data_IF_057891877634
#
_entry.id   IF_057891877634
#
_cell.length_a   1.000
_cell.length_b   1.000
_cell.length_c   1.000
_cell.angle_alpha   90.00
_cell.angle_beta   90.00
_cell.angle_gamma   90.00
#
_symmetry.space_group_name_H-M   'P 1'
#
loop_
_entity.id
_entity.type
_entity.pdbx_description
1 polymer ?
#
# COMPACT_ATOMS: atom_id res chain seq x y z
N UNK A 1 31.76 27.55 -13.49
CA UNK A 1 30.47 27.01 -14.08
C UNK A 1 29.90 25.38 -13.72
N UNK A 2 29.24 25.12 -13.56
CA UNK A 2 29.11 23.62 -13.06
C UNK A 2 28.98 23.24 -14.49
N UNK A 3 30.02 22.00 -14.10
CA UNK A 3 30.32 20.90 -15.57
C UNK A 3 28.61 20.44 -15.75
N UNK A 4 28.55 20.83 -16.98
CA UNK A 4 27.64 20.20 -17.96
C UNK A 4 27.35 18.76 -17.64
N UNK A 5 26.25 18.21 -16.85
CA UNK A 5 26.19 16.87 -16.53
C UNK A 5 25.39 15.90 -18.08
N UNK A 6 26.38 15.51 -18.55
CA UNK A 6 25.91 14.64 -19.95
C UNK A 6 25.14 13.44 -19.68
N UNK A 7 23.79 13.00 -19.27
CA UNK A 7 23.34 12.58 -19.58
C UNK A 7 22.72 11.42 -20.48
N UNK A 8 24.05 10.13 -20.49
CA UNK A 8 23.25 9.80 -21.63
C UNK A 8 22.49 8.86 -21.32
N UNK A 9 20.83 8.69 -21.82
CA UNK A 9 19.45 8.10 -21.58
C UNK A 9 20.07 6.78 -22.73
N UNK A 10 19.77 5.28 -22.20
CA UNK A 10 19.55 4.23 -22.95
C UNK A 10 18.21 4.03 -23.34
N UNK A 11 17.90 4.36 -24.58
CA UNK A 11 16.73 4.43 -25.55
C UNK A 11 16.15 3.22 -25.45
N UNK A 12 17.05 2.05 -25.67
CA UNK A 12 16.56 0.76 -26.16
C UNK A 12 15.67 0.23 -24.75
N UNK A 13 16.49 0.75 -23.59
CA UNK A 13 15.82 0.50 -22.15
C UNK A 13 14.21 1.28 -21.81
N UNK A 14 14.41 2.31 -22.46
CA UNK A 14 12.97 3.72 -22.40
C UNK A 14 12.03 3.27 -23.16
N UNK A 15 12.48 2.20 -24.62
CA UNK A 15 11.27 1.93 -25.58
C UNK A 15 10.93 0.52 -25.22
N UNK A 16 12.14 -0.26 -24.64
CA UNK A 16 11.51 -1.73 -24.27
C UNK A 16 10.17 -1.49 -22.85
N UNK A 17 10.40 -0.50 -22.09
CA UNK A 17 9.30 0.10 -20.90
C UNK A 17 7.52 0.59 -21.82
N UNK A 18 8.03 1.40 -23.22
CA UNK A 18 7.27 2.30 -23.55
C UNK A 18 6.65 1.32 -24.96
N UNK A 19 5.09 1.16 -24.38
CA UNK A 19 4.43 0.32 -25.57
C UNK A 19 4.16 1.65 -26.68
N UNK A 20 4.15 0.93 -27.71
CA UNK A 20 4.21 1.73 -29.11
C UNK A 20 2.80 2.94 -29.25
N UNK A 21 2.37 2.56 -28.05
CA UNK A 21 0.99 3.63 -28.23
C UNK A 21 1.66 4.69 -27.63
N UNK A 22 2.50 4.67 -26.40
CA UNK A 22 3.01 5.82 -25.55
C UNK A 22 3.43 6.71 -25.72
N UNK A 23 4.08 6.69 -27.01
CA UNK A 23 5.03 7.60 -28.18
C UNK A 23 4.16 9.07 -28.58
N UNK A 24 2.92 9.23 -27.88
CA UNK A 24 1.82 9.63 -28.61
C UNK A 24 1.91 11.48 -28.07
N UNK A 25 2.21 11.90 -28.89
CA UNK A 25 2.41 13.86 -28.51
C UNK A 25 1.56 14.49 -28.01
N UNK A 26 1.09 14.91 -27.18
CA UNK A 26 -0.33 15.66 -26.75
C UNK A 26 -0.15 16.87 -27.68
N UNK A 27 0.79 17.28 -28.26
CA UNK A 27 1.46 18.55 -28.99
C UNK A 27 2.12 18.32 -29.84
N UNK A 28 2.63 18.73 -31.22
CA UNK A 28 3.45 18.78 -31.65
C UNK A 28 4.72 19.38 -30.81
N UNK A 29 5.93 18.92 -30.40
CA UNK A 29 7.08 18.84 -29.31
C UNK A 29 7.35 18.34 -28.08
N UNK A 30 5.47 17.85 -27.66
CA UNK A 30 5.66 18.01 -26.33
C UNK A 30 5.43 16.25 -25.86
N UNK A 31 6.43 15.33 -25.16
CA UNK A 31 5.92 13.97 -24.64
C UNK A 31 4.96 13.58 -24.11
N UNK A 32 4.18 12.89 -24.58
CA UNK A 32 2.84 12.44 -23.73
C UNK A 32 3.34 12.62 -21.86
N UNK A 33 2.78 12.89 -21.07
CA UNK A 33 2.90 12.35 -19.82
C UNK A 33 3.31 11.36 -19.20
N UNK A 34 2.91 10.08 -20.01
CA UNK A 34 4.08 8.73 -19.50
C UNK A 34 4.91 8.58 -19.65
N UNK A 35 5.16 9.61 -21.20
CA UNK A 35 6.68 9.03 -21.97
C UNK A 35 7.54 9.65 -20.92
N UNK A 36 6.99 11.56 -20.54
CA UNK A 36 7.81 11.91 -19.73
C UNK A 36 8.31 11.10 -18.12
N UNK A 37 7.73 10.70 -17.43
CA UNK A 37 7.58 9.95 -16.37
C UNK A 37 8.67 9.16 -16.55
N UNK A 38 8.59 8.20 -17.55
CA UNK A 38 9.30 7.14 -17.98
C UNK A 38 10.71 7.60 -18.05
N UNK A 39 11.06 8.97 -18.78
CA UNK A 39 12.35 8.91 -19.11
C UNK A 39 12.83 9.96 -17.65
N UNK A 40 11.73 10.67 -17.09
CA UNK A 40 12.50 11.44 -15.95
C UNK A 40 12.57 10.39 -14.89
N UNK A 41 12.27 8.80 -14.82
CA UNK A 41 12.36 7.81 -13.99
C UNK A 41 13.94 6.99 -14.33
N UNK A 42 14.59 7.27 -15.80
CA UNK A 42 15.70 6.60 -15.99
C UNK A 42 16.30 7.59 -15.63
N UNK A 43 16.40 8.75 -15.80
CA UNK A 43 16.89 10.08 -15.58
C UNK A 43 17.32 10.38 -14.17
N UNK A 44 16.29 9.65 -13.32
CA UNK A 44 16.06 9.73 -11.79
C UNK A 44 17.58 8.57 -11.25
N UNK A 45 16.99 7.48 -12.07
CA UNK A 45 17.79 6.19 -11.63
C UNK A 45 19.39 6.60 -12.11
N UNK A 46 19.95 7.50 -13.12
CA UNK A 46 21.09 7.61 -13.56
C UNK A 46 21.53 8.49 -13.00
N UNK A 47 21.30 9.68 -12.21
CA UNK A 47 21.53 10.87 -11.76
C UNK A 47 21.50 10.10 -10.35
N UNK A 48 21.33 9.20 -9.96
CA UNK A 48 21.35 8.30 -8.41
C UNK A 48 22.40 7.45 -8.47
N UNK A 49 22.51 6.71 -9.46
CA UNK A 49 23.64 5.80 -9.64
C UNK A 49 24.98 6.54 -10.33
N UNK A 50 25.38 7.71 -11.03
CA UNK A 50 26.55 8.33 -11.08
C UNK A 50 26.59 9.57 -9.87
N UNK A 51 25.96 9.90 -9.21
CA UNK A 51 26.37 10.80 -8.10
C UNK A 51 26.49 10.28 -6.79
N UNK A 52 26.27 8.31 -7.04
CA UNK A 52 26.53 7.71 -5.81
C UNK A 52 27.88 6.84 -6.67
N UNK A 53 28.22 6.95 -7.63
CA UNK A 53 29.35 6.22 -8.17
C UNK A 53 30.81 6.27 -7.49
N UNK A 54 31.07 7.44 -6.33
CA UNK A 54 32.03 7.09 -5.45
C UNK A 54 31.27 6.76 -4.17
N UNK A 55 31.87 5.63 -3.20
CA UNK A 55 31.76 4.80 -1.42
C UNK A 55 30.42 5.31 -1.48
N UNK A 56 29.40 5.83 -1.98
CA UNK A 56 27.74 5.41 -1.75
C UNK A 56 27.04 4.40 -2.04
N UNK A 57 27.87 3.95 -3.07
CA UNK A 57 27.30 2.65 -3.81
C UNK A 57 27.47 1.80 -3.32
N UNK A 58 28.50 1.34 -2.74
CA UNK A 58 28.62 0.36 -1.80
C UNK A 58 27.93 0.01 -0.10
N UNK A 59 27.09 1.47 0.27
CA UNK A 59 26.74 1.68 1.16
C UNK A 59 25.05 1.71 1.26
N UNK A 60 24.79 2.36 -0.62
CA UNK A 60 23.22 1.32 -0.63
C UNK A 60 23.03 -0.40 -1.19
N UNK A 61 24.02 -0.46 -1.53
CA UNK A 61 23.95 -1.99 -1.67
C UNK A 61 23.92 -3.21 -0.32
N UNK A 62 24.61 -2.11 0.59
CA UNK A 62 25.07 -2.75 1.40
C UNK A 62 23.63 -3.10 2.46
N UNK A 63 22.70 -1.69 2.21
CA UNK A 63 21.54 -1.58 2.49
C UNK A 63 20.72 -2.49 1.98
N UNK A 64 20.55 -2.59 0.95
CA UNK A 64 19.60 -3.51 -0.20
C UNK A 64 19.85 -4.86 0.27
N UNK A 65 20.97 -5.36 0.87
CA UNK A 65 21.26 -6.37 1.10
C UNK A 65 20.71 -7.05 2.16
N UNK A 66 21.63 -6.08 3.28
CA UNK A 66 20.67 -6.58 4.26
C UNK A 66 19.24 -6.72 4.65
N UNK A 67 18.53 -5.40 3.73
CA UNK A 67 16.96 -5.62 3.99
C UNK A 67 16.35 -6.50 3.33
N UNK A 68 17.26 -7.06 1.90
CA UNK A 68 16.80 -8.18 1.57
C UNK A 68 16.98 -9.75 2.43
N UNK A 69 17.36 -9.71 3.14
CA UNK A 69 17.55 -11.06 4.03
C UNK A 69 16.47 -11.01 5.02
N UNK A 70 16.28 -9.34 5.87
CA UNK A 70 15.18 -9.24 6.92
C UNK A 70 13.86 -9.38 5.71
N UNK A 71 13.57 -9.22 4.57
CA UNK A 71 12.26 -9.68 3.42
C UNK A 71 12.80 -10.69 3.33
N UNK A 72 13.07 -11.76 2.95
CA UNK A 72 13.48 -13.02 2.77
C UNK A 72 12.74 -13.78 4.13
N UNK A 73 12.98 -13.38 5.42
CA UNK A 73 12.96 -13.59 6.76
C UNK A 73 11.02 -13.24 7.41
N UNK A 74 10.88 -12.58 6.77
CA UNK A 74 9.60 -12.11 6.76
C UNK A 74 8.74 -12.61 5.64
N UNK A 75 8.87 -13.00 4.27
CA UNK A 75 8.61 -13.88 3.31
C UNK A 75 8.02 -14.74 3.47
N UNK A 76 9.29 -15.24 4.43
CA UNK A 76 8.78 -17.01 4.85
C UNK A 76 8.21 -17.11 5.82
N UNK A 77 7.95 -16.45 6.71
CA UNK A 77 7.01 -15.87 7.84
C UNK A 77 5.29 -16.16 7.42
N UNK A 78 5.70 -15.07 6.40
CA UNK A 78 3.88 -14.67 5.78
C UNK A 78 3.47 -16.34 5.26
N UNK A 79 4.94 -16.64 4.36
CA UNK A 79 4.21 -18.02 3.36
C UNK A 79 3.70 -19.29 5.01
N UNK A 80 4.19 -19.43 5.86
CA UNK A 80 4.33 -20.38 7.27
C UNK A 80 2.64 -20.06 7.25
N UNK A 81 2.59 -18.68 7.88
CA UNK A 81 1.18 -18.26 8.51
C UNK A 81 0.21 -18.30 7.62
N UNK A 82 0.25 -18.20 6.01
CA UNK A 82 -0.81 -18.88 4.89
C UNK A 82 -0.74 -20.49 4.84
N UNK A 83 -0.05 -20.90 4.83
CA UNK A 83 0.37 -22.48 4.77
C UNK A 83 -1.26 -23.39 6.17
N UNK A 84 -0.79 -22.17 6.79
CA UNK A 84 -2.03 -22.61 8.47
C UNK A 84 -3.74 -23.38 7.44
N UNK A 85 -3.84 -22.13 6.45
CA UNK A 85 -5.25 -22.37 5.90
C UNK A 85 -4.92 -23.58 4.74
N UNK A 86 -5.62 -24.60 5.26
CA UNK A 86 -5.81 -25.69 4.16
C UNK A 86 -6.09 -25.30 3.07
N UNK A 87 -7.05 -25.02 2.71
CA UNK A 87 -7.34 -24.55 1.24
C UNK A 87 -6.31 -24.15 0.81
N UNK A 88 -5.31 -22.90 0.87
CA UNK A 88 -4.64 -22.33 0.36
C UNK A 88 -3.60 -22.69 -1.02
N UNK A 89 -3.34 -23.68 -0.22
CA UNK A 89 -2.58 -24.71 -1.71
C UNK A 89 -3.55 -24.67 -3.04
N UNK A 90 -4.52 -24.45 -2.86
CA UNK A 90 -5.83 -25.27 -3.84
C UNK A 90 -6.17 -23.20 -4.96
N UNK A 91 -5.72 -22.27 -4.34
CA UNK A 91 -6.28 -21.27 -4.58
C UNK A 91 -5.35 -20.77 -5.91
N UNK A 92 -5.77 -20.66 -6.77
CA UNK A 92 -5.25 -19.94 -8.35
C UNK A 92 -5.20 -18.81 -8.45
N UNK A 93 -6.57 -17.87 -7.72
CA UNK A 93 -5.95 -16.56 -7.99
C UNK A 93 -6.10 -16.00 -6.34
N UNK A 94 -5.01 -15.26 -6.37
CA UNK A 94 -5.00 -14.33 -5.17
C UNK A 94 -4.58 -13.07 -5.05
N UNK A 95 -5.22 -12.38 -4.84
CA UNK A 95 -5.58 -10.77 -4.36
C UNK A 95 -4.54 -10.39 -2.94
N UNK A 96 -4.89 -9.29 -2.83
CA UNK A 96 -4.09 -8.31 -1.69
C UNK A 96 -4.85 -7.17 -1.62
N UNK A 97 -4.69 -6.48 -0.56
CA UNK A 97 -5.24 -5.13 0.54
C UNK A 97 -4.23 -4.98 1.83
N UNK A 98 -3.61 -3.72 1.58
CA UNK A 98 -2.71 -2.90 2.51
C UNK A 98 -3.44 -1.97 2.72
N UNK A 99 -3.89 -1.98 4.32
CA UNK A 99 -4.92 -1.06 5.17
C UNK A 99 -4.28 -0.46 6.30
N UNK A 100 -4.35 0.53 6.88
CA UNK A 100 -4.47 0.86 7.97
C UNK A 100 -5.35 0.76 9.60
N UNK A 101 -6.13 0.93 8.89
CA UNK A 101 -7.68 0.48 10.18
C UNK A 101 -7.57 0.96 11.06
N UNK A 102 -7.71 2.14 11.30
CA UNK A 102 -7.18 3.14 12.22
C UNK A 102 -8.94 4.05 12.29
N UNK A 103 -9.55 3.84 13.38
CA UNK A 103 -9.77 2.18 13.07
C UNK A 103 -10.58 1.47 11.92
N UNK A 104 -10.86 0.08 12.03
CA UNK A 104 -11.36 -0.66 11.10
C UNK A 104 -13.22 -0.40 11.32
N UNK A 105 -13.67 -0.29 10.20
CA UNK A 105 -15.08 0.28 9.87
C UNK A 105 -15.85 -0.43 9.02
N UNK A 106 -16.82 -0.01 8.80
CA UNK A 106 -17.28 -0.65 7.70
C UNK A 106 -17.03 -0.51 6.21
N UNK A 107 -16.20 0.33 6.07
CA UNK A 107 -16.08 0.80 4.49
C UNK A 107 -14.65 -0.15 4.38
N UNK A 108 -13.66 -0.28 5.51
CA UNK A 108 -12.85 -1.48 5.57
C UNK A 108 -13.68 -2.97 5.01
N UNK A 109 -14.39 -3.39 5.59
CA UNK A 109 -15.26 -4.63 5.52
C UNK A 109 -15.71 -4.86 4.11
N UNK A 110 -16.41 -3.65 3.95
CA UNK A 110 -16.87 -3.99 2.49
C UNK A 110 -16.02 -3.82 1.84
N UNK A 111 -14.74 -3.40 1.57
CA UNK A 111 -13.53 -3.26 0.78
C UNK A 111 -13.13 -4.78 0.93
N UNK A 112 -13.30 -5.53 1.83
CA UNK A 112 -12.71 -7.12 2.21
C UNK A 112 -13.68 -7.84 1.24
N UNK A 113 -14.70 -7.73 1.58
CA UNK A 113 -15.55 -8.75 0.97
C UNK A 113 -15.57 -8.61 -0.16
N UNK A 114 -15.89 -7.09 -0.64
CA UNK A 114 -15.91 -7.15 -2.61
C UNK A 114 -14.85 -7.84 -3.21
N UNK A 115 -13.42 -7.43 -2.05
CA UNK A 115 -12.19 -8.11 -2.80
C UNK A 115 -12.37 -9.48 -2.74
N UNK A 116 -12.93 -9.89 -1.67
CA UNK A 116 -12.69 -11.69 -1.93
C UNK A 116 -13.72 -12.68 -2.40
N UNK A 117 -14.31 -11.84 -2.98
CA UNK A 117 -15.52 -12.48 -3.93
C UNK A 117 -14.90 -12.62 -5.18
N UNK A 118 -14.07 -11.87 -5.89
CA UNK A 118 -13.18 -11.36 -6.75
C UNK A 118 -12.02 -12.55 -6.86
N UNK A 119 -11.80 -13.18 -6.03
CA UNK A 119 -10.40 -14.19 -5.77
C UNK A 119 -10.36 -15.38 -5.11
N UNK A 120 -9.78 -16.66 -5.00
CA UNK A 120 -9.93 -17.52 -4.11
C UNK A 120 -9.37 -17.38 -2.58
N UNK A 121 -8.11 -16.77 -2.90
CA UNK A 121 -7.97 -16.21 -1.42
C UNK A 121 -7.14 -14.66 -1.57
N UNK A 122 -7.50 -14.07 -0.26
CA UNK A 122 -7.32 -12.61 -0.30
C UNK A 122 -6.23 -12.96 1.10
N UNK A 123 -5.33 -11.55 0.43
CA UNK A 123 -4.29 -11.24 1.83
C UNK A 123 -4.35 -10.08 2.21
N UNK A 124 -4.52 -9.68 3.23
CA UNK A 124 -5.06 -8.49 4.00
C UNK A 124 -3.74 -8.24 4.77
N UNK A 125 -2.83 -7.00 4.26
CA UNK A 125 -1.99 -6.61 5.77
C UNK A 125 -2.02 -5.47 5.89
N UNK A 126 -2.28 -5.97 7.28
CA UNK A 126 -2.53 -4.69 8.10
C UNK A 126 -1.15 -3.63 8.33
N UNK A 127 -0.97 -2.58 8.45
CA UNK A 127 0.21 -1.49 8.13
C UNK A 127 0.59 -1.83 9.90
N UNK A 128 1.96 -2.22 10.03
CA UNK A 128 2.49 -2.52 11.16
C UNK A 128 2.82 -0.92 12.07
N UNK A 129 3.26 0.15 11.34
CA UNK A 129 3.24 1.48 11.69
C UNK A 129 2.62 1.95 12.80
N UNK A 130 3.16 2.20 14.09
CA UNK A 130 2.76 2.72 14.95
C UNK A 130 2.36 4.31 14.61
N UNK A 131 2.38 4.91 14.30
CA UNK A 131 1.67 6.64 13.68
C UNK A 131 0.45 6.56 13.85
N UNK A 132 -0.44 5.76 14.50
CA UNK A 132 -1.87 5.81 14.16
C UNK A 132 -2.35 5.81 15.94
N UNK A 133 -3.48 6.33 16.08
CA UNK A 133 -4.23 6.50 17.26
C UNK A 133 -4.12 5.41 17.85
N UNK A 134 -4.70 4.43 17.07
CA UNK A 134 -4.68 3.12 17.98
C UNK A 134 -3.50 2.21 17.49
N UNK A 135 -2.66 1.82 18.86
CA UNK A 135 -1.71 0.37 18.41
C UNK A 135 -1.70 -0.36 17.39
N UNK A 136 -1.15 -1.30 16.79
CA UNK A 136 -0.67 -2.35 15.97
C UNK A 136 -1.83 -3.56 15.85
N UNK A 137 -1.95 -3.76 17.33
CA UNK A 137 -1.90 -4.91 18.07
C UNK A 137 -4.12 -4.94 18.17
N UNK A 138 -4.33 -3.69 18.30
CA UNK A 138 -5.26 -3.00 18.53
C UNK A 138 -5.79 -3.55 16.90
N UNK A 139 -5.37 -2.66 16.08
CA UNK A 139 -5.89 -2.39 14.94
C UNK A 139 -5.64 -3.77 14.22
N UNK A 140 -4.84 -4.60 14.00
CA UNK A 140 -4.68 -5.86 13.76
C UNK A 140 -6.10 -6.86 14.42
N UNK A 141 -6.13 -6.69 15.68
CA UNK A 141 -7.34 -7.81 15.86
C UNK A 141 -8.48 -7.22 15.79
N UNK A 142 -8.91 -6.11 15.77
CA UNK A 142 -10.08 -4.94 14.76
C UNK A 142 -10.98 -5.93 13.79
N UNK A 143 -9.20 -5.98 13.09
CA UNK A 143 -9.73 -6.66 11.28
C UNK A 143 -9.92 -8.11 11.56
N UNK A 144 -8.97 -8.97 12.22
CA UNK A 144 -9.45 -10.51 12.55
C UNK A 144 -10.66 -10.72 12.76
N UNK A 145 -11.02 -9.87 13.84
CA UNK A 145 -12.08 -9.99 14.37
C UNK A 145 -13.29 -9.86 13.45
N UNK A 146 -13.84 -8.76 13.11
CA UNK A 146 -14.05 -7.98 12.14
C UNK A 146 -14.34 -9.03 10.59
N UNK A 147 -13.34 -9.92 10.40
CA UNK A 147 -13.61 -10.93 8.77
C UNK A 147 -13.21 -12.25 9.29
N UNK A 148 -13.39 -12.86 10.52
CA UNK A 148 -13.39 -14.15 10.98
C UNK A 148 -14.36 -15.22 10.22
N UNK A 149 -15.22 -14.58 9.61
CA UNK A 149 -16.79 -15.53 8.77
C UNK A 149 -15.98 -15.53 7.53
N UNK A 150 -15.39 -14.92 6.64
CA UNK A 150 -14.93 -14.98 5.58
C UNK A 150 -13.63 -15.92 5.40
N UNK A 151 -14.01 -17.12 5.16
CA UNK A 151 -13.03 -18.44 4.81
C UNK A 151 -11.60 -17.98 3.86
N UNK A 152 -11.85 -17.59 2.87
CA UNK A 152 -10.87 -17.40 2.09
C UNK A 152 -9.89 -16.15 2.36
N UNK A 153 -9.94 -15.27 3.53
CA UNK A 153 -9.18 -14.17 3.95
C UNK A 153 -7.98 -14.56 5.12
N UNK A 154 -7.05 -13.91 4.43
CA UNK A 154 -5.48 -14.42 5.38
C UNK A 154 -5.32 -12.80 6.15
N UNK A 155 -5.29 -12.68 7.68
CA UNK A 155 -4.55 -11.50 8.34
C UNK A 155 -3.28 -11.30 8.60
N UNK A 156 -2.53 -10.50 7.93
CA UNK A 156 -1.30 -10.60 8.19
C UNK A 156 -0.69 -9.03 8.36
N UNK A 157 0.31 -9.25 9.46
CA UNK A 157 1.24 -7.79 9.22
C UNK A 157 1.90 -7.80 8.21
N UNK A 158 1.92 -6.38 8.07
CA UNK A 158 2.75 -5.40 6.76
C UNK A 158 4.31 -5.56 6.95
N UNK A 159 4.61 -5.74 8.08
CA UNK A 159 5.88 -5.64 7.96
C UNK A 159 6.71 -4.44 7.82
N UNK A 160 7.73 -4.13 7.60
CA UNK A 160 8.79 -2.84 7.35
C UNK A 160 8.53 -2.56 6.04
N UNK A 161 7.66 -3.50 5.87
CA UNK A 161 7.76 -3.39 3.54
C UNK A 161 6.77 -2.95 2.95
N UNK A 162 5.87 -2.67 3.60
CA UNK A 162 4.75 -2.11 2.98
C UNK A 162 4.11 -0.82 3.81
N UNK A 163 4.22 0.40 3.48
CA UNK A 163 3.32 1.54 4.15
C UNK A 163 3.94 1.64 5.37
N UNK A 164 5.31 1.83 5.11
CA UNK A 164 6.11 2.05 6.62
C UNK A 164 7.22 3.55 6.35
N UNK A 165 7.30 4.00 7.63
CA UNK A 165 8.37 5.15 7.21
C UNK A 165 10.02 4.68 6.57
N UNK A 166 10.04 3.15 6.58
CA UNK A 166 11.20 2.58 5.60
C UNK A 166 10.73 2.81 4.34
N UNK A 167 9.94 2.69 3.73
CA UNK A 167 9.08 2.46 2.53
C UNK A 167 8.61 3.59 1.61
N UNK A 168 7.54 4.09 2.73
CA UNK A 168 6.90 5.18 2.29
C UNK A 168 6.91 6.17 3.57
N UNK A 169 7.64 6.69 3.63
CA UNK A 169 8.29 7.97 5.01
C UNK A 169 6.84 8.92 4.66
N UNK A 170 6.62 9.64 3.68
CA UNK A 170 5.71 10.24 2.66
C UNK A 170 4.53 10.08 2.90
N UNK A 171 3.66 8.67 3.25
CA UNK A 171 2.78 8.23 3.25
C UNK A 171 2.03 9.18 5.13
N UNK A 172 3.07 9.41 5.60
CA UNK A 172 2.89 9.49 7.27
C UNK A 172 2.87 10.92 7.73
N UNK A 173 3.84 11.75 6.25
CA UNK A 173 4.00 13.57 6.25
C UNK A 173 3.21 13.93 4.94
N UNK A 174 1.89 14.34 5.47
CA UNK A 174 0.80 14.50 4.27
C UNK A 174 1.56 15.74 3.81
N UNK A 175 2.18 16.73 4.28
CA UNK A 175 2.74 17.81 4.24
C UNK A 175 3.38 18.51 2.57
N UNK A 176 4.20 16.95 2.11
CA UNK A 176 4.94 17.35 1.01
C UNK A 176 5.03 16.32 0.13
N UNK A 177 4.17 16.64 -1.10
CA UNK A 177 3.41 15.79 -1.89
C UNK A 177 4.86 15.12 -3.04
N UNK A 178 5.76 16.01 -3.15
CA UNK A 178 6.90 15.42 -4.27
C UNK A 178 7.73 14.72 -3.37
N UNK A 179 7.80 14.46 -2.12
CA UNK A 179 8.63 13.85 -1.21
C UNK A 179 7.83 12.04 -1.27
N UNK A 180 6.18 12.60 -1.32
CA UNK A 180 5.42 11.41 -1.23
C UNK A 180 5.55 10.06 -2.30
N UNK A 181 5.68 11.28 -3.26
CA UNK A 181 5.87 10.46 -4.62
C UNK A 181 6.66 9.32 -4.98
N UNK A 182 7.96 10.02 -4.41
CA UNK A 182 9.44 9.38 -4.50
C UNK A 182 9.12 8.02 -3.54
N UNK A 183 9.04 8.21 -2.36
CA UNK A 183 8.38 6.86 -1.21
C UNK A 183 7.67 6.12 -1.72
N UNK A 184 6.70 6.55 -2.49
CA UNK A 184 5.42 5.31 -3.17
C UNK A 184 6.42 4.90 -4.17
N UNK A 185 6.71 5.02 -4.97
CA UNK A 185 7.61 4.56 -6.09
C UNK A 185 8.81 3.23 -5.53
N UNK A 186 9.14 3.22 -4.04
CA UNK A 186 10.25 2.48 -3.98
C UNK A 186 9.41 1.33 -2.78
N UNK A 187 8.45 1.63 -2.06
CA UNK A 187 7.26 0.82 -1.59
C UNK A 187 6.57 0.01 -2.67
N UNK A 188 5.77 0.42 -3.75
CA UNK A 188 5.64 -0.19 -4.82
C UNK A 188 6.18 -1.06 -5.96
N UNK A 189 7.60 -0.45 -5.51
CA UNK A 189 8.79 -2.03 -6.31
C UNK A 189 8.82 -2.84 -6.06
N UNK A 190 9.34 -2.92 -4.06
CA UNK A 190 9.32 -3.83 -3.14
C UNK A 190 8.09 -4.76 -3.16
N UNK A 191 6.79 -4.48 -3.62
CA UNK A 191 5.71 -4.87 -3.35
C UNK A 191 5.71 -5.83 -4.72
N UNK A 192 5.79 -5.17 -5.93
CA UNK A 192 5.38 -5.93 -7.48
C UNK A 192 6.91 -6.91 -7.42
N UNK A 193 7.80 -6.82 -7.68
CA UNK A 193 9.13 -7.49 -7.61
C UNK A 193 9.64 -8.45 -6.41
N UNK A 194 9.17 -8.14 -5.02
CA UNK A 194 9.37 -9.24 -4.01
C UNK A 194 8.42 -10.17 -3.43
N UNK A 195 7.42 -9.28 -2.90
CA UNK A 195 5.89 -9.90 -2.49
C UNK A 195 5.33 -10.47 -3.26
N UNK A 196 5.00 -9.50 -4.35
CA UNK A 196 3.71 -10.28 -5.38
C UNK A 196 4.19 -11.63 -5.64
N UNK A 197 5.50 -11.73 -5.90
CA UNK A 197 5.61 -12.82 -6.67
C UNK A 197 6.07 -14.04 -5.95
N UNK A 198 6.49 -13.88 -4.71
CA UNK A 198 6.97 -14.93 -3.58
C UNK A 198 5.74 -15.46 -3.39
N UNK A 199 4.36 -14.54 -3.25
CA UNK A 199 2.85 -14.97 -2.67
C UNK A 199 2.37 -15.32 -3.82
N UNK A 200 2.37 -15.35 -4.87
CA UNK A 200 1.40 -15.41 -6.23
C UNK A 200 0.57 -14.27 -5.87
N UNK A 201 0.97 -13.18 -6.04
CA UNK A 201 -0.41 -12.29 -5.56
C UNK A 201 -0.79 -11.78 -6.83
N UNK A 202 -2.21 -11.41 -7.78
CA UNK A 202 -1.82 -11.42 -8.99
C UNK A 202 -2.97 -9.86 -9.28
N UNK A 203 -3.56 -9.71 -7.92
CA UNK A 203 -4.49 -8.60 -8.02
C UNK A 203 -4.31 -8.07 -6.63
N UNK A 204 -4.60 -6.28 -6.87
CA UNK A 204 -4.07 -5.50 -5.53
C UNK A 204 -5.50 -4.63 -5.40
N UNK A 205 -6.47 -4.85 -4.63
CA UNK A 205 -7.32 -3.79 -4.33
C UNK A 205 -7.58 -2.93 -3.62
N UNK A 206 -7.70 -1.89 -3.97
CA UNK A 206 -7.34 -0.62 -3.02
C UNK A 206 -9.01 0.07 -2.73
N UNK A 207 -9.11 0.96 -2.22
CA UNK A 207 -10.53 1.95 -1.90
C UNK A 207 -10.02 3.13 -2.89
N UNK A 208 -11.32 3.43 -3.18
CA UNK A 208 -11.29 4.69 -3.88
C UNK A 208 -11.22 5.94 -3.11
N UNK A 209 -10.73 6.98 -3.32
CA UNK A 209 -9.73 7.99 -2.25
C UNK A 209 -9.33 9.34 -3.20
N UNK A 210 -10.97 10.10 -2.77
CA UNK A 210 -11.45 11.17 -3.17
C UNK A 210 -10.75 12.29 -2.55
N UNK A 211 -10.21 12.19 -1.33
CA UNK A 211 -10.32 13.07 -0.24
C UNK A 211 -8.87 13.80 0.21
N UNK A 212 -7.83 12.07 0.44
CA UNK A 212 -6.28 12.50 0.57
C UNK A 212 -5.43 12.41 -1.04
N UNK A 213 -5.25 13.60 -0.96
CA UNK A 213 -3.69 13.43 -2.53
C UNK A 213 -3.13 12.57 -2.21
N UNK A 214 -2.42 12.33 -1.13
CA UNK A 214 -1.26 11.46 -1.27
C UNK A 214 -1.52 10.05 -1.60
N UNK A 215 -2.34 9.77 -1.08
CA UNK A 215 -3.19 8.21 -1.23
C UNK A 215 -3.98 8.14 -2.60
N UNK A 216 -4.72 9.58 -3.11
CA UNK A 216 -5.15 9.13 -4.05
C UNK A 216 -4.26 9.30 -5.47
N UNK A 217 -3.00 10.05 -5.22
CA UNK A 217 -1.48 9.79 -6.05
C UNK A 217 -1.13 8.30 -5.97
N UNK A 218 -0.91 7.77 -4.34
CA UNK A 218 -0.51 6.63 -4.64
C UNK A 218 -1.40 5.67 -5.31
N UNK A 219 -2.51 5.83 -5.30
CA UNK A 219 -3.34 4.66 -6.04
C UNK A 219 -3.13 4.90 -7.88
N UNK A 220 -3.17 5.86 -7.90
CA UNK A 220 -2.49 6.03 -9.60
C UNK A 220 -1.16 5.80 -10.07
N UNK A 221 -0.33 6.02 -8.91
CA UNK A 221 0.94 5.37 -9.25
C UNK A 221 1.06 3.97 -8.97
N UNK A 222 0.53 2.93 -8.08
CA UNK A 222 0.03 1.81 -8.02
C UNK A 222 -0.22 1.11 -9.59
N UNK A 223 -1.59 1.81 -10.00
CA UNK A 223 -2.26 1.19 -10.90
C UNK A 223 -1.24 1.22 -12.76
N UNK A 224 -0.15 1.81 -12.42
CA UNK A 224 1.13 2.03 -13.41
C UNK A 224 2.07 1.07 -13.31
N UNK A 225 2.53 1.05 -11.88
CA UNK A 225 3.75 0.08 -11.67
C UNK A 225 4.16 -0.82 -11.64
N UNK A 226 2.20 -1.21 -11.16
CA UNK A 226 1.63 -3.00 -11.02
C UNK A 226 1.54 -3.66 -12.57
N UNK A 227 0.57 -2.55 -12.93
CA UNK A 227 0.66 -3.14 -14.34
C UNK A 227 1.71 -3.15 -15.03
N UNK A 228 2.45 -2.18 -15.12
CA UNK A 228 3.67 -3.39 -16.26
C UNK A 228 4.24 -4.19 -15.47
N UNK A 229 4.04 -5.07 -14.04
CA UNK A 229 4.47 -6.23 -13.81
C UNK A 229 3.17 -7.32 -14.21
N UNK A 230 2.08 -7.33 -14.72
CA UNK A 230 0.98 -8.18 -14.68
C UNK A 230 0.30 -8.47 -13.07
N UNK A 231 0.13 -7.48 -12.24
CA UNK A 231 -1.03 -6.92 -11.23
C UNK A 231 -1.29 -6.23 -11.59
N UNK A 232 -3.32 -6.46 -11.35
CA UNK A 232 -4.35 -6.29 -11.63
C UNK A 232 -4.16 -5.23 -10.87
N UNK A 233 -4.78 -3.64 -10.58
CA UNK A 233 -5.52 -2.66 -9.53
C UNK A 233 -6.93 -2.51 -9.56
N UNK A 234 -7.72 -3.20 -8.82
CA UNK A 234 -9.04 -3.20 -8.62
C UNK A 234 -9.00 -1.80 -7.50
N UNK A 235 -9.87 -0.76 -7.74
CA UNK A 235 -10.38 0.07 -7.32
C UNK A 235 -11.64 -0.06 -7.10
N UNK A 236 -12.11 -0.07 -5.73
CA UNK A 236 -13.36 -0.36 -5.00
C UNK A 236 -13.92 0.91 -4.37
N UNK A 237 -15.47 1.36 -5.26
CA UNK A 237 -16.02 2.85 -4.62
C UNK A 237 -16.16 2.48 -3.17
N UNK A 238 -16.42 3.77 -2.59
CA UNK A 238 -16.46 3.74 -1.12
C UNK A 238 -18.01 3.61 -0.56
N UNK A 239 -17.64 2.95 0.83
CA UNK A 239 -18.88 2.55 0.92
C UNK A 239 -19.97 3.90 1.38
N UNK A 240 -21.09 4.15 1.17
CA UNK A 240 -21.90 4.86 2.05
C UNK A 240 -23.13 4.57 2.73
N UNK A 241 -23.10 5.41 4.18
CA UNK A 241 -24.39 4.76 4.97
C UNK A 241 -24.72 6.16 4.97
N UNK A 242 -26.63 6.85 4.61
CA UNK A 242 -27.03 7.54 4.83
C UNK A 242 -26.60 8.75 3.82
N UNK A 243 -25.89 8.30 2.67
CA UNK A 243 -25.22 9.17 1.57
C UNK A 243 -23.84 9.07 1.90
N UNK A 244 -23.13 9.22 3.05
CA UNK A 244 -22.65 9.45 3.98
C UNK A 244 -21.21 8.55 4.02
N UNK A 245 -19.82 8.97 3.04
CA UNK A 245 -18.59 8.33 2.90
C UNK A 245 -18.21 7.76 4.28
N UNK A 246 -18.23 6.57 4.74
CA UNK A 246 -17.60 6.18 5.57
C UNK A 246 -15.90 5.86 5.34
N UNK A 247 -15.47 7.29 6.86
CA UNK A 247 -14.18 7.36 6.88
C UNK A 247 -14.30 7.39 8.73
N UNK A 248 -12.91 6.48 8.34
CA UNK A 248 -12.05 6.49 9.57
C UNK A 248 -11.61 7.88 10.61
N UNK A 249 -11.38 8.75 10.05
CA UNK A 249 -11.19 10.15 10.58
C UNK A 249 -12.04 10.64 11.12
N UNK A 250 -13.41 10.55 10.12
CA UNK A 250 -15.04 10.89 10.77
C UNK A 250 -14.99 10.34 12.45
N UNK A 251 -14.98 8.92 12.22
CA UNK A 251 -14.83 7.94 13.29
C UNK A 251 -14.15 8.16 14.59
N UNK A 252 -12.59 9.19 14.69
CA UNK A 252 -12.14 9.53 15.39
C UNK A 252 -12.27 10.71 16.00
N UNK A 253 -12.74 11.70 15.18
CA UNK A 253 -13.43 12.89 16.00
C UNK A 253 -14.61 12.34 16.78
N UNK A 254 -15.59 11.31 16.57
CA UNK A 254 -16.58 11.20 17.30
C UNK A 254 -16.06 10.40 18.40
N UNK A 255 -14.79 9.52 18.47
CA UNK A 255 -14.13 9.41 19.86
C UNK A 255 -13.98 10.30 20.92
N UNK A 256 -13.41 11.58 19.90
CA UNK A 256 -13.09 12.70 21.21
C UNK A 256 -13.95 13.38 21.92
N UNK A 257 -15.42 13.29 20.97
CA UNK A 257 -16.75 13.51 21.45
C UNK A 257 -17.04 12.83 21.92
N UNK A 258 -16.90 11.61 22.76
CA UNK A 258 -17.51 9.95 22.92
C UNK A 258 -18.82 10.25 22.45
N UNK A 259 -19.22 10.02 20.85
CA UNK A 259 -19.99 9.75 20.70
C UNK A 259 -20.36 8.25 20.21
N UNK A 260 -20.58 7.56 21.21
CA UNK A 260 -20.47 6.11 20.98
C UNK A 260 -21.54 6.18 20.07
N UNK A 261 -23.13 6.77 20.21
CA UNK A 261 -23.98 6.42 19.23
C UNK A 261 -23.61 6.85 17.70
N UNK A 262 -22.93 7.52 17.36
CA UNK A 262 -22.80 7.85 16.05
C UNK A 262 -21.60 6.87 15.58
N UNK A 263 -20.81 6.34 16.25
CA UNK A 263 -19.78 5.69 15.87
C UNK A 263 -20.49 3.87 15.82
N UNK A 264 -21.32 3.57 16.89
CA UNK A 264 -22.14 2.37 15.66
C UNK A 264 -22.14 2.46 14.79
N UNK A 265 -22.67 3.68 14.00
CA UNK A 265 -23.37 3.42 12.65
C UNK A 265 -22.24 2.69 11.56
N UNK A 266 -20.92 3.31 11.83
CA UNK A 266 -20.07 3.29 10.89
C UNK A 266 -18.63 1.94 10.98
N UNK A 267 -18.94 1.41 12.69
CA UNK A 267 -17.63 0.70 12.53
C UNK A 267 -18.67 -0.70 13.19
N UNK A 268 -18.39 -1.91 12.96
CA UNK A 268 -19.06 -3.30 13.23
C UNK A 268 -18.82 -3.57 14.17
N UNK A 269 -19.47 -4.32 15.32
CA UNK A 269 -19.94 -4.78 16.17
C UNK A 269 -18.52 -5.01 16.98
N UNK A 270 -17.46 -5.91 16.33
CA UNK A 270 -16.39 -6.34 16.99
C UNK A 270 -15.73 -5.36 17.12
N UNK A 271 -15.45 -4.17 16.30
CA UNK A 271 -14.49 -2.74 16.39
C UNK A 271 -14.86 -2.21 17.40
N UNK A 272 -16.27 -2.05 18.28
CA UNK A 272 -17.44 -1.35 18.80
C UNK A 272 -16.59 -1.55 19.99
N UNK A 273 -16.80 -2.92 20.58
CA UNK A 273 -16.71 -3.81 21.72
C UNK A 273 -14.74 -3.69 22.09
N UNK A 274 -13.78 -3.69 21.06
CA UNK A 274 -12.55 -3.45 21.38
C UNK A 274 -12.47 -1.48 21.64
N UNK A 275 -13.27 -0.78 20.94
CA UNK A 275 -13.00 0.35 21.22
C UNK A 275 -13.01 1.16 22.82
N UNK A 276 -14.51 0.00 23.13
CA UNK A 276 -15.09 0.27 24.63
C UNK A 276 -13.98 0.14 25.33
N UNK A 277 -13.53 -1.21 25.09
CA UNK A 277 -12.35 -1.70 26.44
C UNK A 277 -11.24 -1.05 26.40
N UNK A 278 -10.60 -0.36 25.52
CA UNK A 278 -9.12 0.61 25.38
C UNK A 278 -9.63 1.78 26.36
N UNK A 279 -11.37 2.59 25.81
CA UNK A 279 -11.22 3.19 26.63
C UNK A 279 -11.72 3.42 27.74
N UNK A 280 -11.80 1.91 28.70
CA UNK A 280 -12.33 1.89 29.85
C UNK A 280 -10.77 1.29 30.30
N UNK A 281 -9.92 0.77 29.66
CA UNK A 281 -8.59 1.01 30.48
C UNK A 281 -7.78 1.84 30.83
N UNK A 282 -8.14 2.93 29.85
CA UNK A 282 -7.58 4.36 29.68
C UNK A 282 -8.42 5.28 31.18
N UNK A 283 -9.53 4.53 31.71
CA UNK A 283 -9.90 5.45 33.38
C UNK A 283 -9.49 4.71 34.60
N UNK A 284 -8.57 3.71 34.78
CA UNK A 284 -8.59 2.98 35.47
C UNK A 284 -6.91 3.20 35.95
N UNK A 285 -6.01 4.09 35.07
CA UNK A 285 -5.20 4.41 35.45
C UNK A 285 -5.02 6.25 35.77
#
# INVERSE_FOLDING_TARGET
>A
MPDEMNIHLDWNKVDKKMNKRSWYWDTPGHCSNYACKVIAGEIVEKIILEKKCGKKVNRAFEIEEKNKIKLDDYLNKVKNSILNNKNWKKYNSIGAIVMNCNPFTYGHRYLIETASRLVNGLLIFVVEEDKSVFPFEERYRMVKEGTRDLKNVVILPSGKFMISTVTFAGYFQKDNPEKASYDSFYDLKIFSEYIAPALKIKKRFVGEEPFDKVTSQYNKDMKILLGEKDIDVIEIPRLKIDDTVVNATYIRKCLEKKDWREITKYVPVTTMNILQESFDVNKSE
#
